data_IF_270017053035
#
_entry.id   IF_270017053035
#
_cell.length_a   1.000
_cell.length_b   1.000
_cell.length_c   1.000
_cell.angle_alpha   90.00
_cell.angle_beta   90.00
_cell.angle_gamma   90.00
#
_symmetry.space_group_name_H-M   'P 1'
#
loop_
_entity.id
_entity.type
_entity.pdbx_description
1 polymer ?
#
# COMPACT_ATOMS: atom_id res chain seq x y z
N UNK A 1 -9.19 13.99 -3.06
CA UNK A 1 -8.41 14.71 -2.14
C UNK A 1 -9.57 14.87 -0.72
N UNK A 2 -9.03 15.07 0.05
CA UNK A 2 -9.64 15.00 1.63
C UNK A 2 -10.49 16.08 2.01
N UNK A 3 -11.45 16.11 2.51
CA UNK A 3 -12.31 17.05 2.98
C UNK A 3 -11.69 17.65 4.55
N UNK A 4 -12.19 19.54 4.42
CA UNK A 4 -11.72 19.80 5.82
C UNK A 4 -13.03 19.28 6.63
N UNK A 5 -12.40 19.19 7.69
CA UNK A 5 -13.43 18.03 8.70
C UNK A 5 -13.85 19.93 9.91
N UNK A 6 -14.00 20.50 9.67
CA UNK A 6 -14.54 22.17 10.01
C UNK A 6 -15.46 22.91 9.32
N UNK A 7 -16.12 22.50 8.26
CA UNK A 7 -16.70 22.85 7.53
C UNK A 7 -17.53 22.19 6.52
N UNK A 8 -18.94 22.64 6.18
CA UNK A 8 -19.56 21.99 5.86
C UNK A 8 -19.09 21.64 4.14
N UNK A 9 -19.89 20.41 3.68
CA UNK A 9 -20.06 20.00 2.05
C UNK A 9 -20.45 21.31 1.11
N UNK A 10 -21.24 22.13 1.66
CA UNK A 10 -21.82 23.55 0.56
C UNK A 10 -20.71 24.44 1.48
N UNK A 11 -19.60 24.67 2.11
CA UNK A 11 -18.79 25.49 1.93
C UNK A 11 -17.15 25.42 1.51
N UNK A 12 -17.15 24.02 0.78
CA UNK A 12 -16.38 23.40 0.31
C UNK A 12 -16.46 23.30 -1.27
N UNK A 13 -17.84 23.63 -1.37
CA UNK A 13 -18.46 23.58 -3.13
C UNK A 13 -18.47 22.36 -3.46
N UNK A 14 -19.06 21.09 -2.98
CA UNK A 14 -19.19 20.01 -2.80
C UNK A 14 -20.61 20.25 -3.39
N UNK A 15 -21.19 19.93 -4.23
CA UNK A 15 -23.27 20.12 -4.78
C UNK A 15 -23.62 18.22 -4.45
N UNK A 16 -24.67 18.44 -4.58
CA UNK A 16 -25.54 17.32 -3.91
C UNK A 16 -25.12 16.23 -5.04
N UNK A 17 -24.95 16.51 -6.25
CA UNK A 17 -24.70 15.22 -7.51
C UNK A 17 -23.24 14.83 -7.46
N UNK A 18 -22.26 15.22 -6.17
CA UNK A 18 -21.01 14.41 -6.44
C UNK A 18 -21.07 13.44 -5.00
N UNK A 19 -20.06 12.53 -5.88
CA UNK A 19 -19.94 11.11 -5.38
C UNK A 19 -18.69 11.11 -4.15
N UNK A 20 -18.86 11.07 -3.08
CA UNK A 20 -18.07 11.34 -2.42
C UNK A 20 -17.17 9.49 -1.83
N UNK A 21 -16.18 9.63 -1.68
CA UNK A 21 -15.09 7.99 -0.91
C UNK A 21 -15.15 8.09 0.30
N UNK A 22 -15.35 7.23 0.72
CA UNK A 22 -15.12 7.21 1.95
C UNK A 22 -14.19 6.63 2.22
N UNK A 23 -12.94 6.91 3.23
CA UNK A 23 -11.26 6.80 2.80
C UNK A 23 -10.78 6.94 4.21
N UNK A 24 -10.29 6.34 4.97
CA UNK A 24 -9.57 6.04 6.54
C UNK A 24 -8.07 6.88 6.46
N UNK A 25 -8.62 8.33 7.48
CA UNK A 25 -7.65 9.36 7.49
C UNK A 25 -6.62 9.11 8.53
N UNK A 26 -7.40 8.57 9.58
CA UNK A 26 -6.24 8.79 10.60
C UNK A 26 -6.06 6.74 11.35
N UNK A 27 -5.19 6.54 11.88
CA UNK A 27 -4.91 4.96 12.09
C UNK A 27 -4.69 4.91 13.74
N UNK A 28 -5.25 4.52 14.74
CA UNK A 28 -5.44 4.74 16.44
C UNK A 28 -5.45 3.82 16.65
N UNK A 29 -6.27 2.76 16.30
CA UNK A 29 -6.41 1.27 16.99
C UNK A 29 -6.88 0.32 15.78
N UNK A 30 -5.50 -0.19 16.05
CA UNK A 30 -5.37 -1.33 14.57
C UNK A 30 -5.31 -3.32 15.34
N UNK A 31 -5.43 -2.61 16.42
CA UNK A 31 -4.62 -4.02 17.76
C UNK A 31 -5.50 -5.52 16.80
N UNK A 32 -6.53 -5.70 16.17
CA UNK A 32 -6.91 -6.95 15.55
C UNK A 32 -7.67 -7.12 13.95
N UNK A 33 -6.74 -7.68 13.14
CA UNK A 33 -7.77 -8.38 12.01
C UNK A 33 -8.79 -9.50 12.46
N UNK A 34 -9.56 -9.31 12.67
CA UNK A 34 -10.69 -10.65 12.75
C UNK A 34 -11.28 -10.70 11.35
N UNK A 35 -10.56 -12.51 11.57
CA UNK A 35 -11.48 -12.94 10.24
C UNK A 35 -13.15 -13.38 10.76
N UNK A 36 -13.65 -13.60 11.50
CA UNK A 36 -14.99 -13.75 11.83
C UNK A 36 -15.88 -12.50 11.42
N UNK A 37 -15.31 -10.98 10.75
CA UNK A 37 -16.17 -10.37 9.85
C UNK A 37 -15.62 -10.30 8.64
N UNK A 38 -15.91 -10.77 7.73
CA UNK A 38 -15.53 -10.64 6.44
C UNK A 38 -15.96 -9.41 5.44
N UNK A 39 -16.77 -8.93 6.62
CA UNK A 39 -17.30 -7.47 5.84
C UNK A 39 -16.48 -6.56 6.48
N UNK A 40 -15.85 -6.37 7.89
CA UNK A 40 -14.62 -5.21 8.06
C UNK A 40 -13.51 -5.78 7.20
N UNK A 41 -12.84 -6.97 7.25
CA UNK A 41 -11.76 -7.13 6.56
C UNK A 41 -11.56 -6.97 5.14
N UNK A 42 -12.55 -7.14 4.35
CA UNK A 42 -12.33 -6.39 3.23
C UNK A 42 -12.35 -5.58 3.06
N UNK A 43 -13.05 -4.46 3.68
CA UNK A 43 -12.83 -3.16 4.09
C UNK A 43 -10.80 -2.46 4.44
N UNK A 44 -10.90 -3.41 5.62
CA UNK A 44 -9.21 -3.10 5.68
C UNK A 44 -8.57 -3.61 4.33
N UNK A 45 -8.69 -4.86 3.90
CA UNK A 45 -7.79 -5.02 2.97
C UNK A 45 -8.09 -4.08 1.08
N UNK A 46 -9.14 -3.80 0.91
CA UNK A 46 -9.68 -2.80 -0.10
C UNK A 46 -8.87 -0.96 -0.02
N UNK A 47 -8.87 -0.78 1.76
CA UNK A 47 -8.02 0.60 1.85
C UNK A 47 -6.23 0.29 2.04
N UNK A 48 -5.84 -0.93 2.16
CA UNK A 48 -4.57 -1.15 2.73
C UNK A 48 -3.92 -1.66 1.04
N UNK A 49 -4.62 -2.34 -0.12
CA UNK A 49 -4.17 -2.58 -1.36
C UNK A 49 -4.35 -1.16 -1.93
N UNK A 50 -5.49 -0.09 -1.88
CA UNK A 50 -5.61 0.69 -2.44
C UNK A 50 -4.57 1.92 -1.90
N UNK A 51 -3.57 1.67 -1.35
CA UNK A 51 -2.80 2.87 -0.15
C UNK A 51 -1.65 2.49 -0.64
N UNK A 52 -1.18 0.94 -1.32
CA UNK A 52 -0.03 0.25 -1.96
C UNK A 52 -0.48 1.12 -3.16
N UNK A 53 -1.37 0.46 -4.09
CA UNK A 53 -1.12 0.47 -5.65
C UNK A 53 -1.11 2.09 -5.86
N UNK A 54 -1.23 2.85 -5.00
CA UNK A 54 -1.60 4.46 -5.53
C UNK A 54 -0.46 4.71 -4.95
N UNK A 55 0.75 4.32 -4.07
CA UNK A 55 2.06 4.83 -3.74
C UNK A 55 1.70 5.93 -2.51
N UNK A 56 0.48 6.26 -1.57
CA UNK A 56 0.25 6.82 -0.71
C UNK A 56 0.94 5.31 1.10
N UNK A 57 0.76 4.20 0.73
CA UNK A 57 2.17 3.66 1.19
C UNK A 57 2.99 3.01 0.25
N UNK A 58 3.99 3.66 0.37
CA UNK A 58 5.46 3.22 0.02
C UNK A 58 6.15 1.89 0.21
N UNK A 59 6.01 0.97 -0.34
CA UNK A 59 7.00 -0.28 0.03
C UNK A 59 7.71 -0.85 -1.22
N UNK A 60 8.85 -1.58 -0.66
CA UNK A 60 9.98 -2.02 -1.84
C UNK A 60 9.45 -3.04 -2.54
N UNK A 61 9.89 -3.28 -3.93
CA UNK A 61 9.23 -4.15 -5.34
C UNK A 61 9.23 -5.44 -4.76
N UNK A 62 10.07 -6.03 -4.07
CA UNK A 62 9.81 -7.26 -3.34
C UNK A 62 8.47 -7.55 -2.77
N UNK A 63 8.03 -6.43 -1.81
CA UNK A 63 7.18 -6.46 -0.73
C UNK A 63 5.96 -6.32 -1.92
N UNK A 64 5.88 -5.33 -3.37
CA UNK A 64 4.79 -5.30 -3.89
C UNK A 64 4.49 -6.26 -4.76
N UNK A 65 5.34 -7.60 -5.27
CA UNK A 65 5.43 -8.75 -5.69
C UNK A 65 4.95 -9.35 -4.92
N UNK A 66 5.11 -9.59 -3.82
CA UNK A 66 4.67 -10.01 -2.13
C UNK A 66 2.79 -9.75 -1.89
N UNK A 67 3.06 -8.45 -2.09
CA UNK A 67 1.08 -8.11 -2.03
C UNK A 67 0.33 -8.71 -3.77
N UNK A 68 0.91 -8.43 -4.58
CA UNK A 68 0.06 -8.37 -5.96
C UNK A 68 -0.05 -10.53 -5.91
N UNK A 69 0.58 -11.13 -4.88
CA UNK A 69 0.64 -12.58 -4.65
C UNK A 69 -0.67 -12.71 -4.01
N UNK A 70 -0.92 -12.43 -2.91
CA UNK A 70 -1.82 -12.48 -2.58
C UNK A 70 -3.23 -11.91 -2.86
N UNK A 71 -2.79 -10.69 -4.02
CA UNK A 71 -4.17 -10.23 -4.51
C UNK A 71 -4.54 -11.17 -5.56
N UNK A 72 -3.52 -12.05 -6.39
CA UNK A 72 -3.81 -12.97 -7.52
C UNK A 72 -5.22 -14.14 -6.68
N UNK A 73 -4.46 -14.24 -5.74
CA UNK A 73 -5.02 -15.60 -4.63
C UNK A 73 -6.71 -15.34 -4.00
N UNK A 74 -6.29 -13.95 -4.12
CA UNK A 74 -7.71 -13.05 -3.46
C UNK A 74 -8.67 -13.52 -5.06
N UNK A 75 -8.46 -12.86 -6.02
CA UNK A 75 -9.05 -12.13 -7.09
C UNK A 75 -9.45 -13.94 -8.21
N UNK A 76 -8.31 -14.83 -8.10
CA UNK A 76 -8.22 -15.86 -9.11
C UNK A 76 -8.05 -17.45 -8.17
N UNK A 77 -8.40 -17.27 -7.08
CA UNK A 77 -8.03 -18.64 -6.25
C UNK A 77 -6.75 -19.32 -6.36
N UNK A 78 -6.00 -20.53 -6.03
CA UNK A 78 -5.31 -21.07 -5.67
C UNK A 78 -4.54 -20.81 -7.34
N UNK A 79 -2.99 -20.51 -7.40
CA UNK A 79 -2.29 -20.55 -9.06
C UNK A 79 -2.63 -21.76 -9.40
N UNK A 80 -3.14 -21.41 -10.97
CA UNK A 80 -2.70 -22.72 -12.44
C UNK A 80 -1.86 -22.15 -12.94
N UNK A 81 -0.71 -23.12 -13.44
CA UNK A 81 0.35 -22.57 -14.33
C UNK A 81 0.03 -22.31 -15.87
N UNK A 82 -1.57 -23.57 -15.83
CA UNK A 82 -1.68 -23.88 -17.51
C UNK A 82 -2.47 -22.50 -17.62
N UNK A 83 -3.28 -21.50 -16.54
CA UNK A 83 -3.75 -20.37 -16.73
C UNK A 83 -2.83 -19.21 -16.50
N UNK A 84 -2.19 -18.96 -15.60
CA UNK A 84 -2.18 -18.11 -15.10
C UNK A 84 -0.11 -18.11 -15.42
N UNK A 85 0.03 -17.52 -16.79
CA UNK A 85 1.26 -18.07 -17.66
C UNK A 85 1.41 -16.18 -18.11
N UNK A 86 2.88 -16.26 -18.68
CA UNK A 86 3.23 -14.57 -18.44
C UNK A 86 2.23 -13.91 -19.82
N UNK A 87 2.06 -12.80 -19.39
CA UNK A 87 0.58 -11.47 -19.80
C UNK A 87 -0.65 -12.06 -19.55
N UNK A 88 -0.91 -12.65 -18.53
CA UNK A 88 -2.15 -12.67 -18.00
C UNK A 88 -2.76 -11.74 -17.14
N UNK A 89 -1.26 -10.99 -16.44
CA UNK A 89 -2.11 -9.93 -15.38
C UNK A 89 -1.55 -8.79 -15.72
N UNK A 90 -2.37 -7.49 -16.38
CA UNK A 90 -2.25 -6.51 -16.30
C UNK A 90 -1.79 -5.51 -15.07
N UNK A 91 -0.51 -5.58 -14.75
CA UNK A 91 0.47 -5.04 -13.66
C UNK A 91 0.08 -3.87 -13.04
N UNK A 92 -0.80 -3.21 -14.22
CA UNK A 92 -0.96 -1.81 -13.59
C UNK A 92 -2.03 -1.82 -12.46
N UNK A 93 -3.09 -2.82 -12.22
CA UNK A 93 -3.99 -3.20 -11.26
C UNK A 93 -3.26 -4.10 -10.30
N UNK A 94 -1.79 -4.15 -10.24
CA UNK A 94 -1.20 -4.88 -9.36
C UNK A 94 -0.05 -4.59 -8.45
N UNK A 95 0.33 -3.63 -9.19
CA UNK A 95 1.53 -3.10 -8.52
C UNK A 95 1.51 -1.21 -8.54
N UNK A 96 2.08 -0.58 -7.99
CA UNK A 96 2.17 1.22 -7.54
C UNK A 96 3.31 1.06 -9.43
N UNK A 97 2.72 2.33 -9.66
CA UNK A 97 3.07 3.12 -11.09
C UNK A 97 4.70 3.04 -11.36
N UNK A 98 5.15 2.91 -9.92
CA UNK A 98 6.56 2.97 -10.31
C UNK A 98 7.36 1.41 -10.53
N UNK A 99 6.36 0.73 -10.63
CA UNK A 99 7.14 -1.08 -10.33
C UNK A 99 6.64 -1.71 -12.07
N UNK A 100 5.51 -1.42 -12.47
CA UNK A 100 4.49 -1.71 -13.75
C UNK A 100 6.12 -2.00 -14.73
N UNK A 101 6.71 -1.28 -14.78
CA UNK A 101 8.04 -1.25 -15.99
C UNK A 101 9.21 -2.59 -15.66
N UNK A 102 9.07 -2.78 -14.10
CA UNK A 102 9.73 -3.74 -14.11
C UNK A 102 9.17 -5.70 -14.15
N UNK A 103 9.72 -5.58 -14.56
CA UNK A 103 9.31 -7.22 -14.93
C UNK A 103 9.33 -7.95 -14.01
N UNK A 104 8.15 -7.76 -13.19
CA UNK A 104 7.46 -8.44 -11.69
C UNK A 104 6.67 -9.70 -11.71
N UNK A 105 6.14 -9.71 -13.19
CA UNK A 105 5.09 -11.07 -12.96
C UNK A 105 5.39 -12.44 -12.51
N UNK A 106 6.61 -12.38 -12.85
CA UNK A 106 7.65 -13.97 -12.76
C UNK A 106 7.32 -14.30 -11.31
N UNK A 107 7.86 -13.03 -10.23
CA UNK A 107 7.73 -12.43 -9.32
C UNK A 107 6.44 -13.16 -8.10
N UNK A 108 5.56 -12.42 -8.98
CA UNK A 108 3.97 -12.09 -8.37
C UNK A 108 3.84 -13.64 -8.71
N UNK A 109 4.25 -14.21 -9.90
CA UNK A 109 3.28 -15.60 -9.55
C UNK A 109 3.95 -16.37 -9.16
N UNK A 110 5.27 -16.56 -8.58
CA UNK A 110 6.44 -17.43 -7.48
C UNK A 110 5.38 -17.03 -6.23
N UNK A 111 4.37 -15.78 -5.85
CA UNK A 111 4.42 -15.32 -4.42
C UNK A 111 2.95 -16.06 -4.34
N UNK A 112 2.09 -16.28 -6.00
CA UNK A 112 0.99 -16.49 -5.34
C UNK A 112 1.20 -17.88 -5.57
N UNK A 113 1.97 -18.15 -6.19
CA UNK A 113 2.12 -20.50 -5.86
C UNK A 113 2.43 -20.66 -4.56
N UNK A 114 3.07 -20.04 -4.15
CA UNK A 114 3.67 -19.62 -2.40
C UNK A 114 2.46 -19.38 -1.41
N UNK A 115 1.32 -18.90 -2.19
CA UNK A 115 0.17 -19.08 -1.50
C UNK A 115 -0.57 -20.47 -1.57
N UNK A 116 -0.64 -21.52 -2.11
CA UNK A 116 -1.21 -22.90 -2.10
C UNK A 116 -2.22 -22.72 -2.40
N UNK A 117 -3.37 -23.67 -1.34
CA UNK A 117 -5.01 -23.70 -1.26
C UNK A 117 -5.47 -22.41 -0.43
N UNK A 118 -4.47 -21.52 -0.30
CA UNK A 118 -5.32 -20.74 0.50
C UNK A 118 -6.28 -20.02 0.59
N UNK A 119 -7.25 -19.45 1.52
CA UNK A 119 -8.58 -19.51 1.11
C UNK A 119 -8.41 -17.61 0.75
N UNK A 120 -9.55 -17.14 0.11
CA UNK A 120 -9.51 -15.32 -0.07
C UNK A 120 -9.38 -14.95 1.41
N UNK A 121 -10.01 -15.14 2.67
CA UNK A 121 -10.29 -14.79 3.67
C UNK A 121 -9.16 -14.98 4.51
N UNK A 122 -8.12 -15.67 4.53
CA UNK A 122 -7.17 -15.79 4.81
C UNK A 122 -5.95 -15.24 4.32
N UNK A 123 -5.90 -14.90 2.61
CA UNK A 123 -4.94 -14.45 2.19
C UNK A 123 -5.60 -13.00 2.33
N UNK A 124 -6.49 -12.18 2.41
CA UNK A 124 -7.24 -10.68 2.64
C UNK A 124 -6.04 -10.66 4.50
N UNK A 125 -5.94 -11.82 5.15
CA UNK A 125 -5.85 -11.50 6.56
C UNK A 125 -4.01 -11.64 6.37
N UNK A 126 -3.86 -12.28 5.63
CA UNK A 126 -2.23 -12.01 5.51
C UNK A 126 -1.74 -10.73 4.78
N UNK A 127 -2.66 -10.22 3.96
CA UNK A 127 -2.19 -9.21 3.12
C UNK A 127 -2.26 -7.98 3.75
N UNK A 128 -3.69 -7.75 4.77
CA UNK A 128 -3.74 -7.00 5.71
C UNK A 128 -2.73 -6.71 6.98
N UNK A 129 -2.12 -8.04 7.69
CA UNK A 129 -0.91 -8.66 8.52
C UNK A 129 0.20 -7.65 7.99
N UNK A 130 0.15 -8.44 6.37
CA UNK A 130 1.62 -7.40 6.21
C UNK A 130 1.58 -6.59 6.04
N UNK A 131 0.86 -5.47 5.45
CA UNK A 131 0.86 -3.91 5.15
C UNK A 131 1.05 -3.64 6.73
N UNK A 132 0.42 -3.77 7.70
CA UNK A 132 0.74 -3.01 8.86
C UNK A 132 2.18 -3.65 9.66
N UNK A 133 2.48 -4.99 9.20
CA UNK A 133 3.45 -4.95 9.50
C UNK A 133 5.16 -4.18 9.03
N UNK A 134 4.66 -3.54 8.04
CA UNK A 134 5.89 -2.28 7.49
C UNK A 134 6.27 -1.18 8.48
N UNK A 135 7.12 -0.83 8.69
CA UNK A 135 7.43 0.26 9.15
C UNK A 135 6.73 1.80 8.57
N UNK A 136 6.71 1.39 7.12
CA UNK A 136 6.21 2.74 6.34
C UNK A 136 4.37 2.80 6.64
N UNK A 137 3.18 2.12 7.37
CA UNK A 137 2.25 1.68 8.08
C UNK A 137 1.80 3.16 8.44
N UNK A 138 0.44 3.69 8.46
CA UNK A 138 0.06 4.79 8.71
C UNK A 138 1.06 5.79 8.80
N UNK A 139 2.09 6.11 8.05
CA UNK A 139 2.81 7.07 7.97
C UNK A 139 2.31 8.04 6.30
N UNK A 140 2.19 8.89 6.76
CA UNK A 140 1.60 9.79 5.62
C UNK A 140 3.31 10.33 5.12
N UNK A 141 3.81 10.03 3.91
CA UNK A 141 4.79 10.78 3.11
C UNK A 141 4.64 11.73 1.88
N UNK A 142 5.63 12.27 2.04
CA UNK A 142 6.44 13.22 0.98
C UNK A 142 7.70 13.25 0.36
N UNK A 143 7.16 13.62 -1.25
CA UNK A 143 8.57 13.76 -1.83
C UNK A 143 9.44 14.82 -1.77
N UNK A 144 10.25 14.49 -1.08
CA UNK A 144 11.66 15.40 -0.55
C UNK A 144 12.73 15.14 -2.05
N UNK A 145 13.26 16.60 -1.67
CA UNK A 145 14.59 16.36 -2.45
C UNK A 145 16.10 16.59 -1.76
N UNK A 146 16.71 15.92 -1.37
CA UNK A 146 17.62 16.97 -0.19
C UNK A 146 19.04 16.93 -0.95
N UNK A 147 19.65 18.41 -0.66
CA UNK A 147 21.13 18.61 -0.69
C UNK A 147 22.17 17.42 -0.05
N UNK A 148 22.97 17.26 -0.72
CA UNK A 148 23.69 15.72 -0.35
C UNK A 148 25.35 16.85 0.22
N UNK A 149 26.16 16.91 1.26
CA UNK A 149 27.59 17.16 0.62
C UNK A 149 28.41 16.75 -0.06
N UNK A 150 29.07 17.00 -0.87
CA UNK A 150 29.71 17.10 -1.74
C UNK A 150 28.92 16.85 -3.24
N UNK A 151 27.62 16.82 -3.37
CA UNK A 151 26.85 16.85 -4.53
C UNK A 151 26.04 17.79 -4.91
N UNK A 152 26.63 18.38 -5.85
CA UNK A 152 25.83 19.20 -6.64
C UNK A 152 23.83 18.95 -7.29
N UNK A 153 24.03 17.63 -7.44
CA UNK A 153 22.44 16.94 -7.49
C UNK A 153 21.64 16.96 -6.34
N UNK A 154 20.39 17.72 -6.51
CA UNK A 154 19.95 16.91 -5.05
C UNK A 154 19.24 15.38 -5.01
N UNK A 155 19.19 14.47 -4.11
CA UNK A 155 18.89 13.72 -3.98
C UNK A 155 17.35 13.29 -3.61
N UNK A 156 16.20 12.57 -4.75
CA UNK A 156 14.84 12.30 -3.90
C UNK A 156 14.92 11.69 -2.85
N UNK A 157 13.69 11.62 -1.83
CA UNK A 157 13.92 10.85 -0.53
C UNK A 157 12.63 11.20 -0.38
N UNK A 158 11.92 9.95 0.75
CA UNK A 158 10.28 10.13 1.01
C UNK A 158 10.83 10.47 2.67
N UNK A 159 10.22 11.97 2.81
CA UNK A 159 9.73 12.08 4.09
C UNK A 159 8.48 11.84 4.61
N UNK A 160 8.77 10.74 5.74
CA UNK A 160 7.59 10.10 6.71
C UNK A 160 6.90 11.09 7.78
N UNK A 161 5.62 11.28 7.65
CA UNK A 161 5.31 11.85 9.21
C UNK A 161 4.54 10.83 9.78
N UNK A 162 4.41 10.82 10.90
CA UNK A 162 3.48 9.89 12.16
C UNK A 162 3.04 10.45 13.44
N UNK A 163 1.88 10.24 14.33
CA UNK A 163 2.00 10.92 15.49
C UNK A 163 2.81 11.02 16.20
N UNK A 164 4.15 10.11 16.54
CA UNK A 164 5.43 9.86 17.19
C UNK A 164 6.75 10.12 16.49
N UNK A 165 6.62 10.30 15.60
CA UNK A 165 8.16 10.13 15.12
C UNK A 165 8.21 10.95 13.43
N UNK A 166 9.45 11.61 12.86
CA UNK A 166 9.33 12.41 11.51
C UNK A 166 10.26 11.11 10.84
N UNK A 167 10.42 10.62 9.73
CA UNK A 167 11.38 9.37 9.29
C UNK A 167 12.00 9.89 7.89
N UNK A 168 12.96 10.22 7.44
CA UNK A 168 13.76 9.84 6.17
C UNK A 168 14.03 8.22 5.59
N UNK A 169 13.46 8.08 4.52
CA UNK A 169 13.21 6.84 4.04
C UNK A 169 13.72 6.81 2.69
N UNK A 170 14.31 6.00 1.80
CA UNK A 170 14.59 5.72 0.87
C UNK A 170 13.85 5.72 -0.33
N UNK A 171 13.98 6.61 -1.20
CA UNK A 171 12.76 6.52 -2.28
C UNK A 171 12.72 5.51 -3.26
N UNK A 172 13.84 4.67 -3.08
CA UNK A 172 13.73 3.28 -4.15
C UNK A 172 13.70 2.06 -3.12
N UNK A 173 14.45 1.76 -2.18
CA UNK A 173 14.60 0.75 -1.83
C UNK A 173 13.42 0.98 -0.53
N UNK A 174 12.85 1.84 0.04
CA UNK A 174 11.62 2.08 0.80
C UNK A 174 12.42 2.09 2.29
N UNK A 175 13.62 1.76 2.80
CA UNK A 175 14.26 1.53 3.70
C UNK A 175 14.30 3.05 5.09
N UNK A 176 13.83 3.04 6.09
CA UNK A 176 14.53 3.86 7.12
C UNK A 176 15.56 4.01 7.47
N UNK A 177 16.01 5.41 6.92
CA UNK A 177 17.33 5.68 6.77
C UNK A 177 17.98 6.24 8.29
N UNK A 178 16.74 7.10 8.54
CA UNK A 178 16.71 7.94 10.26
C UNK A 178 15.34 8.49 10.34
N UNK A 179 15.22 8.12 11.87
CA UNK A 179 14.38 8.54 12.30
C UNK A 179 14.40 9.89 14.06
N UNK A 180 13.02 10.28 14.04
CA UNK A 180 13.63 11.49 15.14
C UNK A 180 11.76 11.44 15.62
N UNK A 181 11.96 11.13 17.29
CA UNK A 181 10.69 11.34 17.53
C UNK A 181 10.30 12.75 17.98
N UNK A 182 8.52 12.80 17.92
CA UNK A 182 8.30 14.44 18.13
C UNK A 182 7.95 14.18 19.82
N UNK A 183 8.62 14.77 20.41
CA UNK A 183 8.64 15.03 21.76
C UNK A 183 7.35 15.62 22.42
#
# INVERSE_FOLDING_TARGET
NWLDHGRTLREQGIDDNETLLLRRKFFYSDQNVDSRDPVQLNLLYVQARDDILNGSHPVSFDKACEFAGFQCQIQFGPHNEQKHKPGFLDLKDFLPKEYIKQKGERKIFMAHKNCGNMSEIEAKVRYVKLARSLKTYGVSFFLVKEKMKGKNKLVPRLLGITKECVMRVDEKTKEVIQEWNLT
#
